data_IF_427176101303
#
_entry.id   IF_427176101303
#
_cell.length_a   1.000
_cell.length_b   1.000
_cell.length_c   1.000
_cell.angle_alpha   90.00
_cell.angle_beta   90.00
_cell.angle_gamma   90.00
#
_symmetry.space_group_name_H-M   'P 1'
#
loop_
_entity.id
_entity.type
_entity.pdbx_description
1 polymer ?
#
# COMPACT_ATOMS: atom_id res chain seq x y z
N UNK A 1 -9.53 0.40 16.00
CA UNK A 1 -8.43 -0.45 15.85
C UNK A 1 -7.34 -1.12 15.49
N UNK A 2 -7.34 -0.71 13.61
CA UNK A 2 -5.99 -1.34 13.04
C UNK A 2 -5.18 -0.17 13.26
N UNK A 3 -5.34 0.91 13.40
CA UNK A 3 -4.12 2.12 14.00
C UNK A 3 -2.85 1.80 15.01
N UNK A 4 -4.02 0.89 16.10
CA UNK A 4 -2.94 0.62 16.93
C UNK A 4 -1.93 -0.10 16.60
N UNK A 5 -2.40 -1.84 15.78
CA UNK A 5 -1.49 -2.71 14.89
C UNK A 5 -0.70 -1.99 14.55
N UNK A 6 -1.01 -1.02 13.56
CA UNK A 6 -0.22 0.02 12.65
C UNK A 6 1.26 0.45 13.23
N UNK A 7 0.79 0.62 14.45
CA UNK A 7 1.95 1.23 15.21
C UNK A 7 2.86 0.64 15.93
N UNK A 8 1.77 -0.33 16.77
CA UNK A 8 2.38 -1.19 17.96
C UNK A 8 3.13 -2.17 17.27
N UNK A 9 3.32 -2.65 16.08
CA UNK A 9 4.02 -3.73 15.30
C UNK A 9 5.57 -3.57 15.13
N UNK A 10 5.31 -2.31 14.17
CA UNK A 10 6.28 -1.93 13.72
C UNK A 10 7.24 -1.14 14.99
N UNK A 11 6.85 -0.62 15.66
CA UNK A 11 7.48 -0.25 17.33
C UNK A 11 8.04 -1.58 18.19
N UNK A 12 7.17 -2.42 18.38
CA UNK A 12 7.42 -3.46 18.78
C UNK A 12 8.75 -3.93 17.99
N UNK A 13 8.82 -4.37 17.13
CA UNK A 13 9.70 -4.48 15.69
C UNK A 13 11.26 -4.32 16.05
N UNK A 14 11.04 -2.67 16.03
CA UNK A 14 12.00 -1.57 16.06
C UNK A 14 12.54 -1.96 17.69
N UNK A 15 11.25 -2.22 18.55
CA UNK A 15 12.05 -2.13 19.67
C UNK A 15 13.16 -3.65 20.29
N UNK A 16 12.75 -4.47 19.68
CA UNK A 16 12.99 -6.14 19.81
C UNK A 16 14.19 -6.28 18.87
N UNK A 17 14.35 -5.85 17.73
CA UNK A 17 15.45 -5.90 15.83
C UNK A 17 15.78 -4.03 15.92
N UNK A 18 16.31 -3.30 16.60
CA UNK A 18 16.46 -2.35 16.21
C UNK A 18 17.64 -2.12 15.28
N UNK A 19 18.63 -2.90 14.69
CA UNK A 19 19.37 -3.27 13.51
C UNK A 19 18.79 -3.34 12.14
N UNK A 20 17.05 -3.66 12.32
CA UNK A 20 16.99 -4.17 11.06
C UNK A 20 15.91 -2.61 10.05
N UNK A 21 15.63 -2.06 11.63
CA UNK A 21 14.98 -0.56 11.21
C UNK A 21 15.98 0.74 11.65
N UNK A 22 17.42 0.36 11.83
CA UNK A 22 18.55 1.94 12.05
C UNK A 22 18.67 1.79 10.96
N UNK A 23 18.82 3.17 10.44
CA UNK A 23 19.83 3.73 9.56
C UNK A 23 19.09 4.71 8.76
N UNK A 24 19.65 5.30 7.77
CA UNK A 24 18.86 5.84 6.27
C UNK A 24 18.61 5.29 5.43
N UNK A 25 17.03 5.39 4.56
CA UNK A 25 17.44 4.93 3.04
C UNK A 25 18.81 4.70 2.16
N UNK A 26 19.47 4.24 2.27
CA UNK A 26 20.63 4.51 1.60
C UNK A 26 22.16 4.04 2.02
N UNK A 27 21.90 4.23 3.81
CA UNK A 27 23.31 4.56 4.20
C UNK A 27 24.15 3.55 4.60
N UNK A 28 24.11 2.09 3.28
CA UNK A 28 25.15 1.26 3.03
C UNK A 28 25.71 0.78 4.12
N UNK A 29 25.16 -0.66 4.69
CA UNK A 29 26.24 -1.92 4.73
C UNK A 29 25.68 -3.18 3.71
N UNK A 30 26.63 -2.93 2.78
CA UNK A 30 27.05 -4.03 1.67
C UNK A 30 25.78 -3.48 0.58
N UNK A 31 26.42 -3.82 -0.72
CA UNK A 31 26.43 -3.56 -1.79
C UNK A 31 25.46 -3.80 -2.42
N UNK A 32 23.42 -3.84 -1.87
CA UNK A 32 22.61 -4.29 -2.67
C UNK A 32 22.63 -3.63 -4.33
N UNK A 33 22.82 -3.99 -5.44
CA UNK A 33 22.50 -2.83 -6.22
C UNK A 33 20.55 -2.67 -5.96
N UNK A 34 20.02 -2.04 -6.36
CA UNK A 34 18.37 -2.11 -6.23
C UNK A 34 18.11 -3.32 -7.09
N UNK A 35 18.75 -3.16 -8.34
CA UNK A 35 18.48 -4.22 -9.31
C UNK A 35 17.67 -5.57 -9.14
N UNK A 36 18.88 -6.04 -7.88
CA UNK A 36 18.78 -7.38 -7.07
C UNK A 36 17.83 -7.51 -6.53
N UNK A 37 17.15 -6.60 -5.73
CA UNK A 37 15.73 -6.68 -4.74
C UNK A 37 14.72 -6.41 -5.30
N UNK A 38 15.14 -5.88 -6.40
CA UNK A 38 13.53 -4.66 -6.88
C UNK A 38 13.51 -5.48 -8.35
N UNK A 39 12.55 -6.79 -8.66
CA UNK A 39 11.82 -6.59 -10.01
C UNK A 39 11.22 -5.44 -10.38
N UNK A 40 11.91 -4.80 -11.28
CA UNK A 40 10.88 -3.78 -11.58
C UNK A 40 9.79 -4.13 -12.05
N UNK A 41 9.09 -4.88 -12.09
CA UNK A 41 8.05 -5.31 -12.64
C UNK A 41 6.80 -5.34 -11.39
N UNK A 42 7.10 -5.72 -9.98
CA UNK A 42 5.91 -5.97 -8.72
C UNK A 42 6.57 -4.43 -8.37
N UNK A 43 7.15 -3.66 -8.13
CA UNK A 43 7.60 -2.15 -8.05
C UNK A 43 6.38 -1.36 -8.42
N UNK A 44 6.58 -1.47 -9.96
CA UNK A 44 5.99 -0.61 -11.12
C UNK A 44 4.49 -1.17 -11.02
N UNK A 45 4.20 -2.45 -10.58
CA UNK A 45 2.85 -2.51 -10.68
C UNK A 45 2.29 -2.18 -9.19
N UNK A 46 2.99 -2.64 -7.92
CA UNK A 46 2.32 -1.75 -6.82
C UNK A 46 2.53 0.11 -6.77
N UNK A 47 3.52 0.63 -7.41
CA UNK A 47 3.53 2.43 -7.72
C UNK A 47 2.08 2.52 -8.62
N UNK A 48 2.14 2.00 -9.73
CA UNK A 48 1.04 2.32 -10.64
C UNK A 48 -0.28 1.72 -9.98
N UNK A 49 -0.37 0.99 -9.80
CA UNK A 49 -1.92 0.63 -9.20
C UNK A 49 -2.49 1.17 -7.95
N UNK A 50 -1.13 1.73 -6.93
CA UNK A 50 -1.39 2.22 -5.90
C UNK A 50 -1.87 3.96 -6.37
N UNK A 51 -0.82 4.80 -7.33
CA UNK A 51 -1.11 5.73 -7.77
C UNK A 51 -2.47 5.95 -8.22
N UNK A 52 -3.00 5.00 -9.59
CA UNK A 52 -4.15 4.82 -10.23
C UNK A 52 -5.41 4.71 -8.96
N UNK A 53 -5.44 3.53 -7.57
CA UNK A 53 -6.30 3.92 -7.05
C UNK A 53 -6.74 4.73 -6.04
N UNK A 54 -5.50 5.48 -6.06
CA UNK A 54 -5.45 7.02 -5.11
C UNK A 54 -5.68 8.17 -6.10
N UNK A 55 -5.77 7.92 -7.31
CA UNK A 55 -5.63 8.91 -7.83
C UNK A 55 -7.45 9.58 -8.11
N UNK A 56 -7.88 8.04 -8.40
CA UNK A 56 -9.35 7.86 -8.46
C UNK A 56 -10.36 8.38 -7.36
N UNK A 57 -9.77 7.53 -6.20
CA UNK A 57 -10.23 8.05 -4.97
C UNK A 57 -10.26 9.77 -4.40
N UNK A 58 -9.20 10.19 -4.84
CA UNK A 58 -9.33 11.86 -4.81
C UNK A 58 -9.66 12.88 -6.01
N UNK A 59 -9.99 12.01 -6.94
CA UNK A 59 -10.84 12.34 -8.03
C UNK A 59 -12.39 12.32 -7.32
N UNK A 60 -12.91 11.17 -6.66
CA UNK A 60 -14.00 10.74 -6.02
C UNK A 60 -14.15 11.35 -4.98
N UNK A 61 -13.15 11.99 -3.98
CA UNK A 61 -13.38 12.86 -2.83
C UNK A 61 -13.57 14.28 -3.47
N UNK A 62 -12.91 14.81 -4.49
CA UNK A 62 -13.38 16.35 -5.08
C UNK A 62 -14.75 16.55 -5.42
N UNK A 63 -15.49 14.85 -5.45
CA UNK A 63 -17.07 15.23 -6.12
C UNK A 63 -17.08 14.63 -7.46
N UNK A 64 -15.70 14.25 -8.50
CA UNK A 64 -16.01 13.67 -9.37
C UNK A 64 -16.32 12.62 -9.77
N UNK A 65 -16.97 12.58 -10.85
CA UNK A 65 -18.51 11.63 -11.46
C UNK A 65 -17.70 10.20 -12.28
N UNK A 66 -16.31 10.26 -12.57
CA UNK A 66 -15.78 9.51 -13.79
C UNK A 66 -16.04 8.07 -12.64
N UNK A 67 -16.50 7.35 -13.09
CA UNK A 67 -17.49 5.79 -13.55
C UNK A 67 -18.38 5.47 -12.23
N UNK A 68 -18.91 6.64 -12.12
CA UNK A 68 -20.26 6.61 -11.61
C UNK A 68 -21.05 6.33 -11.97
N UNK A 69 -22.37 5.38 -11.40
CA UNK A 69 -23.86 4.82 -12.58
C UNK A 69 -24.68 6.23 -11.45
N UNK A 70 -24.83 6.44 -10.40
CA UNK A 70 -25.89 7.11 -10.02
C UNK A 70 -25.23 8.31 -8.45
N UNK A 71 -23.95 9.66 -9.53
CA UNK A 71 -24.26 10.12 -8.51
C UNK A 71 -24.78 11.18 -7.01
N UNK A 72 -25.83 10.95 -7.27
CA UNK A 72 -27.00 11.35 -6.26
C UNK A 72 -27.34 10.80 -4.96
N UNK A 73 -26.57 9.52 -5.02
CA UNK A 73 -26.73 8.43 -4.36
C UNK A 73 -25.61 8.91 -3.26
N UNK A 74 -24.79 9.90 -3.04
CA UNK A 74 -23.13 10.12 -2.20
C UNK A 74 -23.87 11.02 -1.04
N UNK A 75 -23.04 9.65 -0.09
CA UNK A 75 -23.46 10.61 1.16
C UNK A 75 -22.23 11.25 1.74
N UNK A 76 -22.42 12.29 2.68
CA UNK A 76 -21.02 13.25 2.81
C UNK A 76 -19.32 11.97 3.56
N UNK A 77 -20.40 10.89 3.95
CA UNK A 77 -18.90 10.07 4.95
C UNK A 77 -18.46 9.24 3.68
N UNK A 78 -19.51 9.14 2.33
CA UNK A 78 -18.21 8.88 0.79
C UNK A 78 -17.17 9.45 0.58
N UNK A 79 -17.18 10.56 0.37
CA UNK A 79 -16.34 11.89 0.09
C UNK A 79 -15.37 11.44 1.15
N UNK A 80 -15.35 11.77 2.32
CA UNK A 80 -14.05 11.51 3.58
C UNK A 80 -13.50 10.14 3.31
N UNK A 81 -14.30 9.04 3.20
CA UNK A 81 -13.83 7.43 2.98
C UNK A 81 -13.15 7.87 1.10
N UNK A 82 -13.36 7.88 0.35
CA UNK A 82 -12.47 8.26 -1.15
C UNK A 82 -11.28 8.99 -0.46
N UNK A 83 -11.18 10.40 -0.14
CA UNK A 83 -10.36 11.16 0.23
C UNK A 83 -8.98 10.47 1.36
N UNK A 84 -10.05 9.85 2.55
CA UNK A 84 -9.11 8.51 3.30
C UNK A 84 -8.23 7.81 2.34
N UNK A 85 -8.87 6.67 1.44
CA UNK A 85 -8.50 5.89 0.25
C UNK A 85 -7.16 6.30 -0.58
N UNK A 86 -7.59 7.67 -0.53
CA UNK A 86 -6.63 8.11 -1.93
C UNK A 86 -5.09 8.51 -0.66
N UNK A 87 -5.67 9.49 0.58
CA UNK A 87 -4.21 9.97 0.88
C UNK A 87 -3.10 8.31 1.32
N UNK A 88 -3.58 7.16 1.82
CA UNK A 88 -3.30 5.90 2.21
C UNK A 88 -2.18 5.40 1.14
N UNK A 89 -3.68 5.56 -0.24
CA UNK A 89 -2.52 4.91 -1.46
C UNK A 89 -1.68 5.75 -2.05
N UNK A 90 -1.46 7.11 -1.92
CA UNK A 90 -0.44 8.39 -1.86
C UNK A 90 0.66 7.50 -1.01
N UNK A 91 0.60 7.95 -0.01
CA UNK A 91 1.48 7.69 1.20
C UNK A 91 2.06 6.27 0.70
N UNK A 92 1.25 5.26 0.51
CA UNK A 92 2.09 3.81 0.31
C UNK A 92 3.12 4.18 -0.92
N UNK A 93 2.19 4.77 -2.00
CA UNK A 93 3.44 4.97 -3.37
C UNK A 93 4.51 5.69 -2.81
N UNK A 94 4.62 6.69 -2.21
CA UNK A 94 5.48 7.45 -1.75
C UNK A 94 6.82 6.88 -1.16
N UNK A 95 6.19 5.69 -0.20
CA UNK A 95 7.02 4.76 0.62
C UNK A 95 7.79 3.51 -0.32
N UNK A 96 7.13 3.19 -1.00
CA UNK A 96 7.48 1.91 -2.11
C UNK A 96 8.69 2.81 -3.24
N UNK A 97 8.46 4.23 -3.58
CA UNK A 97 9.03 5.06 -4.47
C UNK A 97 10.90 5.10 -3.43
N UNK A 98 10.39 5.51 -2.14
CA UNK A 98 11.75 6.24 -1.35
C UNK A 98 12.74 4.90 -1.08
N UNK A 99 11.96 3.89 -0.83
CA UNK A 99 12.55 2.68 -0.67
C UNK A 99 12.86 1.70 -2.17
N UNK A 100 12.55 2.14 -3.22
CA UNK A 100 13.00 1.45 -4.44
C UNK A 100 14.45 2.37 -5.04
N UNK A 101 13.87 3.46 -5.11
CA UNK A 101 14.91 4.66 -4.91
C UNK A 101 16.26 4.79 -4.15
N UNK A 102 16.04 3.99 -3.15
CA UNK A 102 17.13 4.17 -1.92
C UNK A 102 17.70 5.81 -2.13
N UNK A 103 16.64 6.57 -1.73
CA UNK A 103 17.29 7.80 -1.69
C UNK A 103 17.51 8.11 -0.25
N UNK A 104 18.84 8.54 0.49
CA UNK A 104 18.87 8.97 1.82
C UNK A 104 18.53 10.43 2.26
N UNK A 105 17.55 10.44 2.09
CA UNK A 105 16.81 11.72 2.55
C UNK A 105 15.84 11.67 3.72
N UNK A 106 15.68 9.87 4.10
CA UNK A 106 14.81 9.84 5.07
C UNK A 106 15.07 8.77 5.77
N UNK A 107 14.50 8.50 6.99
CA UNK A 107 14.73 7.21 8.30
C UNK A 107 13.75 6.13 7.89
N UNK A 108 14.77 5.10 7.84
CA UNK A 108 13.86 4.17 6.58
C UNK A 108 12.39 3.47 7.25
N UNK A 109 12.15 3.79 8.55
CA UNK A 109 10.90 3.40 9.39
C UNK A 109 9.76 4.19 9.06
N UNK A 110 10.28 5.25 8.35
CA UNK A 110 9.30 6.47 7.94
C UNK A 110 8.30 5.79 7.00
N UNK A 111 8.92 5.09 5.08
CA UNK A 111 8.45 4.80 3.99
C UNK A 111 7.93 3.26 4.97
N UNK A 112 8.85 2.55 5.32
CA UNK A 112 8.35 1.14 5.78
C UNK A 112 7.03 1.22 6.17
N UNK A 113 6.87 1.76 7.40
CA UNK A 113 5.69 1.75 7.99
C UNK A 113 4.64 2.62 7.17
N UNK A 114 5.01 3.14 6.08
CA UNK A 114 3.50 4.08 5.86
C UNK A 114 2.94 3.04 4.36
N UNK A 115 4.27 2.55 3.37
CA UNK A 115 3.91 1.57 3.08
C UNK A 115 3.43 -0.18 3.58
N UNK A 116 3.62 -0.35 4.80
CA UNK A 116 3.19 -1.32 5.33
C UNK A 116 1.48 -1.03 5.63
N UNK A 117 1.36 0.38 6.43
CA UNK A 117 -0.08 0.52 6.74
C UNK A 117 -0.69 0.42 4.97
N UNK A 118 -0.63 1.34 4.31
CA UNK A 118 -1.21 1.61 3.09
C UNK A 118 -1.03 -0.02 2.50
N UNK A 119 -0.49 -0.56 2.51
CA UNK A 119 -0.71 -2.38 1.79
C UNK A 119 -2.14 -3.03 2.59
N UNK A 120 -2.17 -2.65 4.28
CA UNK A 120 -2.95 -3.18 4.87
C UNK A 120 -4.14 -2.73 4.81
N UNK A 121 -4.00 -1.55 4.52
CA UNK A 121 -5.12 -0.80 4.45
C UNK A 121 -6.11 -1.44 2.83
N UNK A 122 -5.37 -1.30 2.00
CA UNK A 122 -6.27 -1.52 0.85
C UNK A 122 -6.39 -2.93 0.58
N UNK A 123 -5.70 -3.97 0.75
CA UNK A 123 -5.81 -5.24 0.89
C UNK A 123 -7.11 -5.30 1.63
N UNK A 124 -6.94 -5.12 3.29
CA UNK A 124 -8.13 -5.23 4.26
C UNK A 124 -9.54 -4.52 3.54
N UNK A 125 -9.53 -3.55 3.24
CA UNK A 125 -10.40 -3.04 2.62
C UNK A 125 -11.15 -3.52 1.31
N UNK A 126 -9.96 -3.44 0.01
CA UNK A 126 -10.64 -4.38 -0.72
C UNK A 126 -11.10 -5.64 -0.31
N UNK A 127 -10.74 -6.37 0.30
CA UNK A 127 -11.59 -8.04 0.69
C UNK A 127 -12.71 -7.91 1.02
N UNK A 128 -12.75 -7.17 1.91
CA UNK A 128 -14.33 -6.17 2.82
C UNK A 128 -15.23 -5.95 1.77
N UNK A 129 -14.88 -4.98 1.12
CA UNK A 129 -15.72 -4.34 -0.21
C UNK A 129 -15.80 -5.22 -1.56
N UNK A 130 -15.19 -5.88 -2.03
CA UNK A 130 -15.04 -7.05 -2.83
C UNK A 130 -16.42 -7.42 -2.77
N UNK A 131 -17.10 -8.47 -2.03
CA UNK A 131 -18.23 -9.12 -1.67
C UNK A 131 -19.32 -8.73 -1.87
N UNK A 132 -19.17 -7.30 -1.33
CA UNK A 132 -20.46 -6.51 -1.59
C UNK A 132 -21.09 -5.68 -2.84
N UNK A 133 -19.76 -5.31 -3.64
CA UNK A 133 -19.17 -4.84 -4.87
C UNK A 133 -19.64 -6.23 -5.91
N UNK A 134 -19.51 -7.14 -5.82
CA UNK A 134 -19.33 -8.54 -7.03
C UNK A 134 -20.80 -9.53 -6.66
N UNK A 135 -21.59 -9.32 -5.50
CA UNK A 135 -23.07 -10.00 -5.05
C UNK A 135 -24.08 -9.30 -6.14
N UNK A 136 -23.84 -7.99 -5.90
CA UNK A 136 -25.02 -7.10 -7.06
C UNK A 136 -24.71 -7.07 -8.60
N UNK A 137 -23.61 -7.67 -8.75
CA UNK A 137 -23.40 -7.83 -10.13
C UNK A 137 -23.79 -9.42 -10.40
N UNK A 138 -23.66 -9.98 -9.75
CA UNK A 138 -24.09 -11.36 -9.97
C UNK A 138 -25.99 -11.46 -10.15
N UNK A 139 -26.50 -10.91 -9.10
CA UNK A 139 -27.93 -10.54 -8.60
C UNK A 139 -28.38 -9.28 -8.56
N UNK A 140 -28.47 -8.84 -10.07
CA UNK A 140 -28.76 -7.39 -10.18
C UNK A 140 -30.50 -7.47 -9.54
N UNK A 141 -31.48 -7.85 -8.98
CA UNK A 141 -32.66 -7.50 -8.34
C UNK A 141 -32.49 -7.64 -7.12
N UNK A 142 -30.98 -7.16 -6.35
CA UNK A 142 -31.24 -7.23 -4.88
C UNK A 142 -31.48 -5.55 -4.44
N UNK A 143 -31.91 -4.91 -5.08
CA UNK A 143 -32.49 -3.43 -5.24
C UNK A 143 -31.52 -2.42 -4.66
N UNK A 144 -30.21 -2.80 -4.51
CA UNK A 144 -29.01 -1.93 -3.60
C UNK A 144 -28.88 -0.82 -4.86
N UNK A 145 -28.78 0.78 -4.68
CA UNK A 145 -28.44 1.35 -5.34
C UNK A 145 -26.85 1.94 -4.96
N UNK A 146 -26.08 1.70 -5.40
CA UNK A 146 -24.78 1.87 -5.42
C UNK A 146 -24.63 2.72 -6.07
N UNK A 147 -24.05 4.06 -5.78
CA UNK A 147 -23.24 5.46 -6.46
C UNK A 147 -22.53 4.99 -7.54
N UNK A 148 -21.67 3.75 -7.63
CA UNK A 148 -20.91 3.60 -8.64
C UNK A 148 -20.94 2.58 -9.65
N UNK A 149 -20.38 2.49 -10.69
CA UNK A 149 -20.45 1.40 -11.61
C UNK A 149 -19.75 0.15 -11.24
N UNK A 150 -20.86 -1.25 -11.34
CA UNK A 150 -20.25 -2.27 -10.30
C UNK A 150 -18.81 -2.98 -10.84
N UNK A 151 -18.69 -2.40 -11.98
CA UNK A 151 -17.61 -3.25 -12.86
C UNK A 151 -16.51 -2.01 -12.59
N UNK A 152 -16.73 -0.74 -12.55
CA UNK A 152 -15.84 0.08 -11.99
C UNK A 152 -15.24 -0.50 -10.69
N UNK A 153 -15.67 0.04 -9.73
CA UNK A 153 -15.48 -0.59 -8.27
C UNK A 153 -14.65 -2.14 -8.14
N UNK A 154 -14.97 -2.96 -8.71
CA UNK A 154 -14.95 -4.03 -8.59
C UNK A 154 -13.04 -4.43 -9.59
N UNK A 155 -13.32 -3.65 -10.50
CA UNK A 155 -11.86 -3.64 -11.03
C UNK A 155 -10.70 -3.11 -10.22
N UNK A 156 -11.20 -1.62 -9.59
CA UNK A 156 -10.53 -0.49 -8.35
C UNK A 156 -10.23 -1.24 -7.33
N UNK A 157 -11.41 -2.44 -7.13
CA UNK A 157 -10.88 -3.19 -5.32
C UNK A 157 -9.97 -4.64 -5.67
N UNK A 158 -9.98 -5.12 -7.30
CA UNK A 158 -9.27 -5.65 -7.36
C UNK A 158 -7.74 -5.40 -7.52
N UNK A 159 -7.35 -4.29 -8.38
CA UNK A 159 -6.30 -3.41 -8.44
C UNK A 159 -5.88 -2.96 -7.33
N UNK A 160 -6.11 -2.22 -6.03
CA UNK A 160 -6.17 -2.13 -4.54
C UNK A 160 -5.29 -3.27 -4.18
N UNK A 161 -6.20 -4.50 -4.25
CA UNK A 161 -5.52 -5.71 -3.40
C UNK A 161 -4.36 -6.60 -4.09
N UNK A 162 -3.85 -6.36 -5.54
CA UNK A 162 -3.02 -6.49 -5.94
C UNK A 162 -2.16 -5.28 -5.67
N UNK A 163 -2.06 -4.34 -6.09
CA UNK A 163 -1.03 -3.62 -5.57
C UNK A 163 -0.53 -3.55 -4.34
N UNK A 164 -1.85 -3.70 -3.20
CA UNK A 164 -1.13 -4.02 -2.03
C UNK A 164 -0.41 -4.70 -1.57
N UNK A 165 -1.18 -6.16 -1.74
CA UNK A 165 0.21 -7.20 -1.26
C UNK A 165 1.22 -7.74 -2.48
N UNK A 166 1.67 -6.56 -3.89
CA UNK A 166 3.40 -6.23 -4.36
C UNK A 166 3.79 -5.20 -3.61
N UNK A 167 2.92 -4.32 -2.90
CA UNK A 167 3.95 -3.23 -2.06
C UNK A 167 4.16 -4.14 -1.00
N UNK A 168 3.92 -4.91 -0.25
CA UNK A 168 4.00 -5.87 1.21
C UNK A 168 5.18 -6.68 0.28
N UNK A 169 4.98 -7.25 -0.49
CA UNK A 169 6.35 -8.15 -1.31
C UNK A 169 7.45 -7.39 -1.22
N UNK A 170 7.66 -6.09 -1.99
CA UNK A 170 8.54 -5.19 -1.97
C UNK A 170 9.34 -4.76 -0.65
N UNK A 171 8.48 -4.45 0.52
CA UNK A 171 8.80 -4.25 1.83
C UNK A 171 9.43 -5.16 2.03
N UNK A 172 8.88 -7.03 2.23
CA UNK A 172 9.32 -7.31 3.13
C UNK A 172 11.27 -8.11 2.27
N UNK A 173 10.85 -8.25 1.03
CA UNK A 173 12.14 -8.53 0.49
C UNK A 173 13.05 -7.32 0.78
N UNK A 174 12.77 -6.21 0.92
CA UNK A 174 14.06 -5.18 1.04
C UNK A 174 14.57 -5.31 2.43
N UNK A 175 13.74 -5.64 3.50
CA UNK A 175 13.56 -6.20 4.81
C UNK A 175 14.72 -7.44 5.00
N UNK A 176 13.97 -8.41 4.33
CA UNK A 176 15.10 -9.80 3.82
C UNK A 176 16.19 -9.66 3.81
N UNK A 177 16.56 -8.89 2.89
CA UNK A 177 17.72 -8.89 2.06
C UNK A 177 19.15 -8.22 3.17
N UNK A 178 18.55 -7.37 3.71
CA UNK A 178 19.24 -6.40 4.82
C UNK A 178 19.67 -7.31 6.00
N UNK A 179 18.61 -8.11 6.37
CA UNK A 179 19.42 -9.65 7.29
C UNK A 179 19.65 -9.91 6.95
N UNK A 180 20.36 -10.85 5.84
CA UNK A 180 21.17 -11.60 5.15
C UNK A 180 22.53 -10.97 5.32
N UNK A 181 22.66 -9.99 5.37
CA UNK A 181 23.59 -9.00 4.86
C UNK A 181 24.65 -8.72 6.27
N UNK A 182 23.38 -8.32 6.85
CA UNK A 182 24.06 -8.47 8.50
C UNK A 182 24.76 -9.63 9.31
N UNK A 183 23.78 -10.71 9.09
CA UNK A 183 24.47 -11.92 9.20
C UNK A 183 25.82 -12.14 8.84
N UNK A 184 26.07 -11.75 7.37
CA UNK A 184 27.05 -12.31 6.86
C UNK A 184 28.21 -11.48 6.84
N UNK A 185 28.13 -9.76 7.27
CA UNK A 185 29.02 -9.11 8.06
C UNK A 185 29.43 -9.79 9.22
N UNK A 186 28.86 -10.12 10.07
CA UNK A 186 29.04 -11.07 11.71
C UNK A 186 30.00 -11.97 10.94
N UNK A 187 29.81 -12.44 10.20
CA UNK A 187 30.32 -14.39 10.03
C UNK A 187 31.77 -13.66 9.42
N UNK A 188 32.06 -13.17 8.33
CA UNK A 188 33.44 -12.26 8.54
C UNK A 188 34.44 -11.76 8.97
N UNK A 189 33.55 -11.53 10.28
CA UNK A 189 34.76 -10.97 11.56
C UNK A 189 34.88 -12.01 12.27
N UNK A 190 34.41 -12.86 12.66
CA UNK A 190 34.92 -14.08 13.52
C UNK A 190 36.12 -15.02 12.48
#
# INVERSE_FOLDING_TARGET
MGVGLAVALPSHLRARRPAAFAGRVGDGVVGIRPSEVFRPGPVMLALAGTLLVGALDLVWAAGGTIGLRDPAAREPTWHLQAGNAGIWSLAGAWGVWVIARARPAAPLWMPSSASWLASGFLVAWGCWKLPFAVYPAVEPEAGTAWPEQLGVVSVKLLLGIVAGAAMLNTVLRACRARRRDHDTFLSTRE
#
